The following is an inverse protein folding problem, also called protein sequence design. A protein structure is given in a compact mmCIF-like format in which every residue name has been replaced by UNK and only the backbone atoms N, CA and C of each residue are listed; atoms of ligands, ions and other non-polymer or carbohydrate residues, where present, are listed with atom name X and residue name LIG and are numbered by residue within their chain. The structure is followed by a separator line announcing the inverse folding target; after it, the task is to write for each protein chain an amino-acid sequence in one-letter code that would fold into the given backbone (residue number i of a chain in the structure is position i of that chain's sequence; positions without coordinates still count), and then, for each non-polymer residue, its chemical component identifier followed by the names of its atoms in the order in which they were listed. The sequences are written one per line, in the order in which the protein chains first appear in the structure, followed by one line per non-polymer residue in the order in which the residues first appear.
data_IF_038219603070
#
_entry.id   IF_038219603070
#
_cell.length_a   1.000
_cell.length_b   1.000
_cell.length_c   1.000
_cell.angle_alpha   90.00
_cell.angle_beta   90.00
_cell.angle_gamma   90.00
#
_symmetry.space_group_name_H-M   'P 1'
#
loop_
_entity.id
_entity.type
_entity.pdbx_description
1 polymer ?
#
# COMPACT_ATOMS: atom_id res chain seq x y z
N UNK A 1 -5.93 25.81 16.82
CA UNK A 1 -4.93 24.70 16.94
C UNK A 1 -4.05 24.71 16.34
N UNK A 2 -2.70 24.36 16.41
CA UNK A 2 -1.77 24.37 15.43
C UNK A 2 -1.83 22.59 14.12
N UNK A 3 -1.04 23.26 13.01
CA UNK A 3 -1.45 21.66 11.98
C UNK A 3 -0.98 20.40 12.65
N UNK A 4 -2.24 19.59 12.20
CA UNK A 4 -1.70 18.05 12.70
C UNK A 4 -0.91 17.50 12.03
N UNK A 5 0.10 17.75 11.79
CA UNK A 5 1.66 17.57 10.91
C UNK A 5 2.71 18.41 11.29
N UNK A 6 3.60 17.53 11.90
CA UNK A 6 5.37 17.80 12.05
C UNK A 6 5.88 17.86 10.78
N UNK A 7 5.83 19.72 10.12
CA UNK A 7 5.72 19.71 8.77
C UNK A 7 6.99 20.13 8.57
N UNK A 8 8.34 20.20 9.70
CA UNK A 8 9.66 20.48 9.41
C UNK A 8 10.56 19.26 9.32
N UNK A 9 9.73 17.85 10.07
CA UNK A 9 10.13 17.04 9.68
C UNK A 9 9.91 16.23 8.39
N UNK A 10 8.56 16.67 7.94
CA UNK A 10 8.03 16.09 7.04
C UNK A 10 8.99 16.53 5.55
N UNK A 11 9.37 18.19 5.91
CA UNK A 11 10.22 18.68 4.58
C UNK A 11 11.68 17.82 4.37
N UNK A 12 12.45 17.87 5.71
CA UNK A 12 13.76 17.02 5.87
C UNK A 12 13.94 15.82 5.88
N UNK A 13 13.03 15.04 5.11
CA UNK A 13 12.39 14.06 4.57
C UNK A 13 12.40 13.64 3.00
N UNK A 14 12.14 15.00 2.57
CA UNK A 14 11.99 14.95 0.73
C UNK A 14 12.88 14.87 -0.18
N UNK A 15 12.50 13.90 -0.94
CA UNK A 15 14.28 13.63 -1.80
C UNK A 15 13.89 14.48 -2.80
N UNK A 16 12.95 15.33 -3.01
CA UNK A 16 12.91 16.64 -4.12
C UNK A 16 11.98 17.08 -3.14
N UNK A 17 12.25 18.85 -3.52
CA UNK A 17 11.37 19.66 -3.08
C UNK A 17 10.24 19.55 -4.18
N UNK A 18 9.05 19.34 -3.67
CA UNK A 18 7.56 19.06 -4.60
C UNK A 18 7.19 20.56 -4.85
N UNK A 19 6.41 21.18 -5.99
CA UNK A 19 6.04 22.54 -6.58
C UNK A 19 5.47 23.59 -5.11
N UNK A 20 5.69 24.70 -5.19
CA UNK A 20 4.62 25.06 -3.75
C UNK A 20 3.29 25.61 -4.33
N UNK A 21 2.60 24.69 -3.48
CA UNK A 21 0.95 24.88 -3.15
C UNK A 21 0.64 25.81 -1.92
N UNK A 22 -0.23 26.64 -2.53
CA UNK A 22 -1.13 27.56 -1.21
C UNK A 22 -1.90 26.88 -0.38
N UNK A 23 -2.15 26.68 0.83
CA UNK A 23 -2.83 25.71 1.63
C UNK A 23 -4.42 26.15 1.90
N UNK A 24 -4.63 27.42 1.21
CA UNK A 24 -5.98 27.96 0.99
C UNK A 24 -6.71 27.24 -0.39
N UNK A 25 -5.99 26.92 -1.74
CA UNK A 25 -5.89 26.60 -2.60
C UNK A 25 -6.13 24.95 -2.76
N UNK A 26 -5.25 24.12 -1.92
CA UNK A 26 -5.28 22.31 -1.29
C UNK A 26 -6.67 22.22 -0.44
N UNK A 27 -6.52 23.36 0.48
CA UNK A 27 -7.77 23.08 1.37
C UNK A 27 -9.06 23.40 0.15
N UNK A 28 -9.66 24.45 -0.69
CA UNK A 28 -10.24 23.99 -1.73
C UNK A 28 -10.15 22.68 -2.80
N UNK A 29 -9.69 22.54 -3.00
CA UNK A 29 -9.20 21.17 -3.90
C UNK A 29 -9.71 19.90 -3.38
N UNK A 30 -9.30 19.63 -2.07
CA UNK A 30 -9.77 18.53 -1.02
C UNK A 30 -10.99 18.54 -0.90
N UNK A 31 -11.40 19.91 -0.86
CA UNK A 31 -12.94 19.77 -0.05
C UNK A 31 -13.75 19.94 -1.51
N UNK A 32 -13.14 20.02 -2.55
CA UNK A 32 -14.07 19.58 -3.56
C UNK A 32 -13.94 17.97 -4.34
N UNK A 33 -13.48 17.18 -3.45
CA UNK A 33 -13.27 15.56 -3.60
C UNK A 33 -14.49 15.45 -3.03
N UNK A 34 -14.98 15.66 -2.06
CA UNK A 34 -16.13 15.67 -0.89
C UNK A 34 -15.58 15.05 0.15
N UNK A 35 -14.66 14.99 0.68
CA UNK A 35 -13.52 14.84 1.91
C UNK A 35 -14.28 15.78 2.74
N UNK A 36 -14.43 14.85 3.94
CA UNK A 36 -15.19 15.20 4.96
C UNK A 36 -14.18 16.39 5.54
N UNK A 37 -14.89 17.89 6.16
CA UNK A 37 -14.38 18.76 6.68
C UNK A 37 -13.01 18.64 7.78
N UNK A 38 -13.12 17.70 8.71
CA UNK A 38 -12.15 17.17 9.67
C UNK A 38 -10.84 16.64 8.68
N UNK A 39 -10.72 15.65 7.83
CA UNK A 39 -9.96 15.26 6.80
C UNK A 39 -9.37 16.40 6.49
N UNK A 40 -9.69 17.81 5.34
CA UNK A 40 -9.66 18.69 5.03
C UNK A 40 -8.37 19.47 6.22
N UNK A 41 -9.15 19.50 6.95
CA UNK A 41 -8.13 20.65 8.17
C UNK A 41 -6.91 19.97 8.31
N UNK A 42 -7.34 18.27 8.42
CA UNK A 42 -6.03 18.06 8.92
C UNK A 42 -4.72 17.37 7.58
N UNK A 43 -5.09 17.20 6.52
CA UNK A 43 -4.67 16.61 5.33
C UNK A 43 -4.09 18.20 4.29
N UNK A 44 -4.86 19.25 4.76
CA UNK A 44 -4.24 20.29 3.57
C UNK A 44 -2.89 20.87 4.11
N UNK A 45 -2.29 20.95 5.29
CA UNK A 45 -1.30 21.59 5.50
C UNK A 45 0.24 20.39 4.65
N UNK A 46 -0.02 19.03 5.07
CA UNK A 46 0.46 17.92 4.25
C UNK A 46 1.14 18.45 2.66
N UNK A 47 -0.85 18.26 2.24
CA UNK A 47 -0.46 18.73 1.22
C UNK A 47 0.18 19.58 0.81
N UNK A 48 0.06 21.13 0.89
CA UNK A 48 0.83 22.42 0.95
C UNK A 48 2.33 22.06 1.26
N UNK A 49 2.62 21.42 1.79
CA UNK A 49 4.05 21.42 1.72
C UNK A 49 4.61 19.83 1.11
N UNK A 50 3.76 18.85 0.44
CA UNK A 50 4.56 17.52 0.00
C UNK A 50 3.63 17.03 -0.76
N UNK A 51 2.67 17.56 -1.30
CA UNK A 51 1.82 17.05 -2.93
C UNK A 51 2.39 16.43 -3.58
N UNK A 52 2.03 14.95 -4.18
CA UNK A 52 2.61 13.97 -4.91
C UNK A 52 4.40 14.03 -4.41
N UNK A 53 4.81 14.07 -3.37
CA UNK A 53 6.25 14.17 -3.35
C UNK A 53 6.96 12.38 -2.65
N UNK A 54 8.11 11.99 -2.73
CA UNK A 54 8.44 10.82 -2.63
C UNK A 54 9.75 11.06 -1.29
N UNK A 55 9.82 10.30 -0.37
CA UNK A 55 10.28 9.94 0.58
C UNK A 55 11.76 9.21 0.41
N UNK A 56 12.45 9.26 1.38
CA UNK A 56 13.39 8.21 1.91
C UNK A 56 13.96 7.24 -0.03
N UNK A 57 14.41 7.90 -0.55
CA UNK A 57 14.70 7.57 -1.81
C UNK A 57 13.82 6.73 -2.75
N UNK A 58 12.92 7.27 -2.44
CA UNK A 58 11.53 7.14 -3.10
C UNK A 58 10.53 5.82 -2.33
N UNK A 59 10.96 5.39 -1.32
CA UNK A 59 10.34 4.02 -0.30
C UNK A 59 9.26 4.28 -0.07
N UNK A 60 8.97 5.93 0.32
CA UNK A 60 7.55 6.11 0.41
C UNK A 60 6.90 7.58 -0.18
N UNK A 61 5.07 7.36 -0.62
CA UNK A 61 4.90 8.73 -1.46
C UNK A 61 3.83 8.87 -0.89
N UNK A 62 3.67 10.16 -0.96
CA UNK A 62 2.17 10.64 -0.65
C UNK A 62 1.39 10.87 -2.35
N UNK A 63 -0.29 10.61 -2.03
CA UNK A 63 -0.92 10.41 -3.34
C UNK A 63 -1.34 11.58 -3.64
N UNK A 64 -0.86 12.05 -5.02
CA UNK A 64 -0.96 13.31 -5.10
C UNK A 64 -2.39 14.00 -5.61
N UNK A 65 -2.98 15.20 -5.15
CA UNK A 65 -3.99 15.68 -5.07
C UNK A 65 -4.32 15.86 -6.95
N UNK A 66 -3.85 15.46 -7.91
CA UNK A 66 -4.08 15.43 -9.19
C UNK A 66 -2.86 14.78 -9.60
N UNK A 67 -3.64 12.99 -10.13
CA UNK A 67 -3.01 12.13 -10.86
C UNK A 67 -2.41 12.40 -12.14
N UNK A 68 -1.59 11.72 -12.25
CA UNK A 68 -1.31 11.71 -13.98
C UNK A 68 -1.55 10.45 -14.84
N UNK A 69 -2.53 11.15 -15.89
CA UNK A 69 -3.32 10.12 -16.88
C UNK A 69 -2.69 9.33 -17.38
N UNK A 70 -1.13 10.32 -18.08
CA UNK A 70 -0.34 9.42 -19.17
C UNK A 70 0.63 8.20 -18.41
N UNK A 71 0.77 8.05 -17.23
CA UNK A 71 1.20 7.26 -16.41
C UNK A 71 0.00 6.30 -15.34
N UNK A 72 -1.23 6.41 -15.61
CA UNK A 72 -2.39 6.13 -14.75
C UNK A 72 -1.69 6.07 -13.52
N UNK A 73 -1.74 7.17 -12.84
CA UNK A 73 -1.38 7.58 -11.27
C UNK A 73 -2.64 8.02 -11.40
N UNK A 74 -3.32 7.44 -10.18
CA UNK A 74 -4.61 8.30 -9.77
C UNK A 74 -4.63 9.51 -8.64
N UNK A 75 -5.34 10.03 -9.07
CA UNK A 75 -5.52 11.24 -7.69
C UNK A 75 -6.00 10.50 -6.49
N UNK A 76 -5.62 11.37 -5.30
CA UNK A 76 -6.23 11.04 -3.77
C UNK A 76 -7.25 10.56 -4.06
N UNK A 77 -8.52 11.13 -5.03
CA UNK A 77 -10.15 10.42 -4.80
C UNK A 77 -10.23 9.59 -5.43
N UNK A 78 -9.12 9.06 -6.69
CA UNK A 78 -9.37 8.07 -7.40
C UNK A 78 -8.24 6.99 -6.46
N UNK A 79 -7.60 7.15 -5.55
CA UNK A 79 -7.33 6.19 -4.53
C UNK A 79 -8.01 5.70 -3.32
N UNK A 80 -9.57 6.65 -3.56
CA UNK A 80 -10.24 6.58 -2.35
C UNK A 80 -11.98 6.33 -3.03
N UNK A 81 -11.67 5.90 -3.82
CA UNK A 81 -13.10 5.77 -5.00
C UNK A 81 -13.84 4.17 -4.17
N UNK A 82 -14.67 4.18 -3.06
CA UNK A 82 -15.08 2.96 -3.01
C UNK A 82 -16.17 1.84 -4.28
N UNK A 83 -16.38 2.20 -5.45
CA UNK A 83 -16.98 1.98 -6.40
C UNK A 83 -15.91 1.61 -7.23
N UNK A 84 -14.42 1.32 -6.98
CA UNK A 84 -13.63 1.29 -8.05
C UNK A 84 -12.81 0.09 -7.09
N UNK A 85 -11.55 -0.08 -6.75
CA UNK A 85 -10.51 -1.05 -6.74
C UNK A 85 -11.14 -1.23 -4.65
N UNK A 86 -11.63 -0.46 -4.51
CA UNK A 86 -11.94 -0.30 -2.92
C UNK A 86 -12.95 -1.19 -2.54
N UNK A 87 -13.47 -1.67 -3.15
CA UNK A 87 -14.74 -2.60 -3.21
C UNK A 87 -14.11 -4.25 -3.24
N UNK A 88 -12.68 -4.18 -3.22
CA UNK A 88 -12.23 -5.50 -3.04
C UNK A 88 -11.39 -5.54 -1.88
N UNK A 89 -11.39 -4.67 -0.97
CA UNK A 89 -10.63 -4.42 0.28
C UNK A 89 -11.34 -5.36 1.15
N UNK A 90 -10.22 -5.90 1.87
CA UNK A 90 -10.84 -7.33 2.91
C UNK A 90 -11.55 -6.03 3.81
N UNK A 91 -13.44 -6.95 4.44
CA UNK A 91 -14.02 -6.90 5.64
C UNK A 91 -13.16 -6.20 6.49
N UNK A 92 -13.67 -4.82 6.65
CA UNK A 92 -12.96 -3.76 8.01
C UNK A 92 -13.66 -3.04 8.64
N UNK A 93 -14.22 -2.78 10.17
CA UNK A 93 -14.95 -2.30 11.25
C UNK A 93 -15.43 -0.24 10.32
N UNK A 94 -14.31 -0.13 9.80
CA UNK A 94 -14.11 1.52 9.29
C UNK A 94 -13.67 1.66 7.94
N UNK A 95 -14.07 2.35 7.24
CA UNK A 95 -13.17 2.80 6.23
C UNK A 95 -11.50 3.35 6.22
N UNK A 96 -11.39 3.74 5.28
CA UNK A 96 -9.79 4.24 5.55
C UNK A 96 -9.76 4.94 4.26
N UNK A 97 -8.99 6.51 4.68
CA UNK A 97 -9.02 7.12 3.67
C UNK A 97 -7.34 6.89 3.20
N UNK A 98 -6.90 6.68 2.72
CA UNK A 98 -5.27 6.38 1.90
C UNK A 98 -5.13 7.60 1.29
N UNK A 99 -3.42 8.22 1.90
CA UNK A 99 -3.00 9.32 1.37
C UNK A 99 -1.75 9.09 0.65
N UNK A 100 -1.06 7.42 1.34
CA UNK A 100 0.43 7.84 0.63
C UNK A 100 0.39 6.12 0.74
N UNK A 101 1.60 5.57 0.20
CA UNK A 101 2.03 3.69 -0.11
C UNK A 101 3.62 4.00 -0.07
N UNK A 102 3.96 2.72 0.42
CA UNK A 102 5.62 2.49 0.15
C UNK A 102 5.75 1.70 -1.37
N UNK A 103 6.82 1.59 -1.35
CA UNK A 103 7.38 1.04 -2.91
C UNK A 103 6.92 -0.15 -3.49
N UNK A 104 6.34 -1.28 -2.69
CA UNK A 104 5.13 -1.84 -2.85
C UNK A 104 3.85 -2.09 -3.04
N UNK A 105 3.95 -0.88 -3.12
CA UNK A 105 1.98 -0.64 -3.41
C UNK A 105 0.93 -0.63 -1.79
N UNK A 106 1.97 -0.93 -0.86
CA UNK A 106 1.38 -1.22 0.34
C UNK A 106 0.69 0.28 0.49
N UNK A 107 -0.53 0.64 1.11
CA UNK A 107 -1.35 1.53 1.44
C UNK A 107 -1.34 2.20 2.71
N UNK A 108 -1.18 3.19 3.18
CA UNK A 108 -0.94 3.84 4.15
C UNK A 108 -2.17 4.77 4.45
N UNK A 109 -3.21 4.85 5.25
CA UNK A 109 -4.34 5.83 5.32
C UNK A 109 -4.81 6.56 6.88
N UNK A 110 -5.49 6.84 7.21
CA UNK A 110 -6.42 7.42 7.82
C UNK A 110 -7.85 6.60 8.33
N UNK A 111 -8.08 5.89 9.37
CA UNK A 111 -9.56 5.06 9.11
C UNK A 111 -10.48 6.40 9.64
N UNK A 112 -11.15 6.01 9.31
CA UNK A 112 -12.97 6.99 8.98
C UNK A 112 -13.98 6.56 9.51
N UNK A 113 -15.10 7.02 9.85
CA UNK A 113 -16.23 6.61 10.04
C UNK A 113 -17.60 6.44 8.25
N UNK A 114 -18.46 5.84 8.47
CA UNK A 114 -19.33 6.00 7.25
C UNK A 114 -19.26 7.14 6.71
N UNK A 115 -19.53 8.21 7.73
CA UNK A 115 -19.50 9.99 7.02
C UNK A 115 -18.41 10.04 6.74
N UNK A 116 -17.30 10.09 6.77
CA UNK A 116 -16.00 10.29 6.69
C UNK A 116 -14.89 10.88 7.53
N UNK A 117 -15.65 11.00 8.79
CA UNK A 117 -14.52 11.59 9.65
C UNK A 117 -13.76 10.56 10.72
N UNK A 118 -12.99 11.47 10.95
CA UNK A 118 -11.56 11.08 11.99
C UNK A 118 -12.20 9.58 12.96
N UNK A 119 -12.17 8.67 13.24
CA UNK A 119 -12.66 8.00 14.36
C UNK A 119 -11.53 7.91 15.46
N UNK A 120 -10.26 7.75 15.28
CA UNK A 120 -9.02 7.48 15.86
C UNK A 120 -7.51 7.79 15.25
N UNK A 121 -6.90 8.37 15.98
CA UNK A 121 -5.61 8.23 16.52
C UNK A 121 -4.36 7.48 16.09
N UNK A 122 -5.05 6.78 14.88
CA UNK A 122 -4.13 5.64 14.25
C UNK A 122 -3.40 5.51 12.91
N UNK A 123 -3.04 5.09 12.39
CA UNK A 123 -2.47 5.29 11.00
C UNK A 123 -3.20 3.24 10.64
N UNK A 124 -3.86 3.08 9.82
CA UNK A 124 -4.68 2.44 8.62
C UNK A 124 -3.38 2.09 7.85
N UNK A 125 -3.28 0.19 7.83
CA UNK A 125 -2.55 -0.25 6.47
C UNK A 125 -2.42 -1.15 5.99
N UNK A 126 -3.28 -0.85 4.48
CA UNK A 126 -3.34 -2.11 3.71
C UNK A 126 -2.14 -2.88 3.27
N UNK A 127 -1.95 -4.15 3.52
CA UNK A 127 -1.13 -5.22 2.95
C UNK A 127 -1.54 -5.41 1.83
N UNK A 128 -0.98 -5.28 0.50
CA UNK A 128 -1.13 -5.70 -0.38
C UNK A 128 -1.19 -6.99 -0.83
N UNK A 129 -0.04 -7.13 -0.65
CA UNK A 129 0.34 -8.33 -1.43
C UNK A 129 0.13 -9.51 -0.33
N UNK A 130 -0.07 -9.23 1.10
CA UNK A 130 -0.64 -9.89 2.37
C UNK A 130 -2.12 -9.91 2.29
N UNK A 131 -2.80 -9.22 1.67
CA UNK A 131 -4.39 -8.93 1.76
C UNK A 131 -4.54 -8.73 2.84
N UNK A 132 -4.12 -7.95 3.64
CA UNK A 132 -4.64 -8.07 5.44
C UNK A 132 -4.48 -6.82 5.74
N UNK A 133 -5.55 -6.05 6.47
CA UNK A 133 -6.00 -4.91 6.87
C UNK A 133 -4.82 -4.90 8.12
N UNK A 134 -4.62 -3.83 8.65
CA UNK A 134 -3.99 -3.32 10.14
C UNK A 134 -4.30 -1.95 10.67
N UNK A 135 -4.55 -1.65 11.97
CA UNK A 135 -3.98 -0.68 12.23
C UNK A 135 -3.17 -0.32 13.39
N UNK A 136 -2.10 0.28 12.71
CA UNK A 136 -0.92 0.53 13.42
C UNK A 136 -1.27 1.36 14.89
N UNK A 137 -0.35 0.69 15.95
CA UNK A 137 -0.82 1.79 17.25
C UNK A 137 0.64 3.20 17.42
N UNK A 138 0.53 3.61 15.79
CA UNK A 138 0.91 5.08 16.21
C UNK A 138 0.09 5.94 15.47
N UNK A 139 -0.04 7.02 15.87
CA UNK A 139 -0.84 8.12 16.16
C UNK A 139 -0.34 8.81 14.12
N UNK A 140 -1.65 9.01 13.64
CA UNK A 140 -1.02 9.28 12.20
C UNK A 140 -0.74 10.79 12.06
N UNK A 141 -1.24 11.98 13.05
CA UNK A 141 0.08 12.96 12.72
C UNK A 141 1.83 12.93 13.17
N UNK A 142 2.06 11.98 13.86
CA UNK A 142 3.19 11.30 13.88
C UNK A 142 3.85 10.54 13.27
N UNK A 143 3.10 10.12 12.11
CA UNK A 143 3.66 9.01 11.27
C UNK A 143 5.00 9.28 10.35
N UNK A 144 5.23 10.57 9.93
CA UNK A 144 6.50 10.63 9.18
C UNK A 144 7.57 10.90 10.62
N UNK A 145 7.30 11.74 11.80
CA UNK A 145 7.84 11.85 12.85
C UNK A 145 8.47 9.92 13.04
N UNK A 146 7.46 9.23 13.44
CA UNK A 146 7.96 8.06 13.73
C UNK A 146 8.65 7.34 12.48
N UNK A 147 8.46 7.23 11.31
CA UNK A 147 9.17 7.10 10.64
C UNK A 147 10.57 7.41 10.66
N UNK A 148 10.99 8.63 10.65
CA UNK A 148 12.43 9.65 10.79
C UNK A 148 13.16 9.10 11.76
N UNK A 149 12.31 8.77 13.12
CA UNK A 149 12.74 8.89 14.54
C UNK A 149 13.19 7.33 15.27
N UNK A 150 13.07 6.91 14.45
CA UNK A 150 12.75 4.88 15.05
C UNK A 150 12.98 4.04 13.41
N UNK A 151 14.51 3.66 13.18
CA UNK A 151 15.16 3.19 11.86
C UNK A 151 14.61 1.68 11.63
N UNK A 152 13.64 1.71 13.10
CA UNK A 152 12.87 -0.15 12.86
C UNK A 152 11.67 0.01 12.56
N UNK A 153 11.20 0.94 12.33
CA UNK A 153 9.73 1.52 12.24
C UNK A 153 9.33 1.61 10.76
N UNK A 154 10.86 2.71 10.07
CA UNK A 154 10.92 3.04 9.15
C UNK A 154 11.05 1.07 8.28
N UNK A 155 12.22 0.75 8.54
CA UNK A 155 12.61 -0.48 8.10
C UNK A 155 11.26 -1.61 7.73
N UNK A 156 10.32 -1.63 9.04
CA UNK A 156 8.92 -2.32 8.56
C UNK A 156 7.89 -1.86 7.69
N UNK A 157 7.51 -0.47 7.95
CA UNK A 157 6.61 0.26 7.35
C UNK A 157 7.20 -0.08 5.33
N UNK A 158 8.24 0.54 5.67
CA UNK A 158 8.74 0.75 3.91
C UNK A 158 9.75 -0.67 3.77
N UNK A 159 9.56 -1.34 4.01
CA UNK A 159 9.79 -2.74 3.52
C UNK A 159 12.08 -2.63 3.01
N UNK A 160 12.14 -1.57 3.80
CA UNK A 160 13.99 -1.14 3.79
C UNK A 160 14.53 -1.90 3.08
N UNK A 161 15.01 -3.48 3.51
CA UNK A 161 15.63 -4.13 3.50
C UNK A 161 15.75 -4.89 1.98
N UNK A 162 13.80 -5.31 1.55
CA UNK A 162 13.69 -6.38 0.76
C UNK A 162 13.52 -4.66 -0.95
N UNK A 163 13.38 -3.47 -0.35
CA UNK A 163 13.75 -2.57 -1.52
C UNK A 163 14.81 -2.23 -1.75
N UNK A 164 15.72 -2.52 -1.30
CA UNK A 164 17.33 -1.97 -1.46
C UNK A 164 17.64 -3.27 -2.04
N UNK A 165 17.35 -4.82 -1.94
CA UNK A 165 17.44 -5.43 -2.91
C UNK A 165 17.04 -5.73 -4.63
N UNK A 166 15.95 -5.11 -4.67
CA UNK A 166 15.18 -5.00 -5.30
C UNK A 166 15.57 -4.18 -6.50
N UNK A 167 16.09 -2.89 -5.64
CA UNK A 167 16.47 -1.70 -6.43
C UNK A 167 17.88 -1.58 -7.04
N UNK A 168 18.88 -2.64 -6.30
CA UNK A 168 20.34 -3.23 -6.59
C UNK A 168 20.01 -4.16 -7.88
N UNK A 169 18.73 -4.67 -7.67
CA UNK A 169 18.50 -5.61 -9.15
C UNK A 169 17.76 -5.37 -10.16
N UNK A 170 16.79 -4.23 -10.49
CA UNK A 170 15.84 -3.98 -11.27
C UNK A 170 16.07 -2.16 -11.78
N UNK A 171 16.86 -1.83 -10.13
CA UNK A 171 16.58 -0.23 -10.35
C UNK A 171 15.40 0.70 -9.04
N UNK A 172 15.51 1.50 -8.84
CA UNK A 172 14.39 1.77 -8.13
C UNK A 172 13.34 2.53 -9.41
N UNK A 173 11.45 2.08 -8.82
CA UNK A 173 10.43 2.10 -9.84
C UNK A 173 10.57 4.02 -9.71
N UNK A 174 10.06 4.65 -11.04
CA UNK A 174 9.33 5.61 -11.04
C UNK A 174 7.84 5.91 -9.68
N UNK A 175 8.09 7.30 -9.82
CA UNK A 175 6.90 7.59 -8.63
C UNK A 175 5.59 7.25 -8.83
N UNK A 176 5.21 6.59 -9.94
CA UNK A 176 3.84 5.38 -10.42
C UNK A 176 3.59 4.32 -10.29
N UNK A 177 5.15 3.92 -9.99
CA UNK A 177 5.49 2.25 -10.22
C UNK A 177 5.75 1.71 -8.75
N UNK A 178 5.44 0.57 -8.45
CA UNK A 178 6.04 0.03 -7.19
C UNK A 178 6.56 -1.78 -8.35
N UNK A 179 7.49 -2.19 -6.97
CA UNK A 179 7.78 -3.34 -6.98
C UNK A 179 6.65 -4.49 -6.85
N UNK A 180 6.25 -5.14 -7.55
CA UNK A 180 5.01 -6.31 -7.13
C UNK A 180 5.35 -8.08 -7.40
N UNK A 181 5.00 -8.47 -7.12
CA UNK A 181 5.22 -10.12 -7.34
C UNK A 181 4.59 -10.02 -8.55
N UNK A 182 4.90 -10.36 -9.81
CA UNK A 182 4.41 -11.51 -11.00
C UNK A 182 3.71 -12.26 -10.73
N UNK A 183 3.33 -13.22 -9.71
CA UNK A 183 2.11 -14.10 -9.00
C UNK A 183 2.35 -13.55 -7.40
N UNK A 184 1.31 -12.96 -7.02
CA UNK A 184 0.95 -13.01 -5.66
C UNK A 184 1.56 -13.96 -4.38
N UNK A 185 2.34 -13.98 -3.69
CA UNK A 185 2.43 -14.80 -2.79
C UNK A 185 1.96 -15.95 -2.33
N UNK A 186 0.50 -15.10 -1.64
CA UNK A 186 -0.35 -15.40 -0.87
C UNK A 186 -1.33 -16.56 -1.81
N UNK A 187 -1.07 -16.49 -3.39
CA UNK A 187 -1.18 -17.41 -4.59
C UNK A 187 -0.81 -18.19 -4.88
N UNK A 188 0.33 -19.17 -4.49
CA UNK A 188 1.84 -19.40 -4.52
C UNK A 188 3.09 -19.39 -5.00
N UNK A 189 2.63 -17.62 -5.78
CA UNK A 189 4.12 -17.09 -6.35
C UNK A 189 5.35 -17.88 -5.29
N UNK A 190 6.48 -17.48 -5.71
CA UNK A 190 7.66 -18.32 -5.31
C UNK A 190 8.28 -16.70 -4.18
N UNK A 191 8.73 -16.00 -3.15
CA UNK A 191 9.14 -15.48 -2.25
C UNK A 191 10.78 -15.05 -2.71
N UNK A 192 10.88 -14.79 -4.64
CA UNK A 192 12.44 -14.94 -4.94
C UNK A 192 12.56 -13.61 -6.28
N UNK A 193 13.47 -13.67 -6.31
CA UNK A 193 13.92 -11.99 -7.48
C UNK A 193 13.48 -12.20 -8.48
N UNK A 194 13.10 -13.49 -9.19
CA UNK A 194 12.24 -13.94 -10.76
C UNK A 194 11.11 -13.74 -10.61
N UNK A 195 10.71 -13.49 -9.10
CA UNK A 195 8.89 -12.88 -8.77
C UNK A 195 8.72 -11.91 -8.81
N UNK A 196 10.13 -11.02 -8.74
CA UNK A 196 9.60 -9.43 -8.46
C UNK A 196 9.93 -9.08 -9.60
N UNK A 197 8.77 -7.76 -10.23
CA UNK A 197 8.95 -6.55 -11.35
C UNK A 197 8.34 -5.62 -10.97
N UNK A 198 8.91 -4.36 -11.96
CA UNK A 198 8.39 -3.30 -11.75
C UNK A 198 7.01 -3.04 -12.29
N UNK A 199 5.67 -2.46 -11.75
CA UNK A 199 4.44 -2.31 -12.37
C UNK A 199 4.01 -0.88 -11.87
N UNK A 200 3.35 -0.74 -12.73
CA UNK A 200 2.22 0.31 -12.38
C UNK A 200 1.77 0.30 -11.17
N UNK A 201 1.59 1.44 -9.99
CA UNK A 201 1.35 1.13 -8.82
C UNK A 201 -0.53 0.82 -8.86
N UNK A 202 -0.91 1.63 -9.22
CA UNK A 202 -2.62 1.17 -9.27
C UNK A 202 -2.77 0.15 -10.09
N UNK A 203 -2.43 -0.36 -10.72
CA UNK A 203 -2.58 -1.54 -11.58
C UNK A 203 -2.23 -2.23 -10.47
N UNK A 204 -1.16 -2.74 -9.92
CA UNK A 204 -0.70 -3.74 -8.68
C UNK A 204 -1.64 -4.02 -7.98
N UNK A 205 -2.05 -3.15 -7.18
CA UNK A 205 -3.14 -2.70 -6.30
C UNK A 205 -4.38 -3.18 -6.53
N UNK A 206 -4.99 -2.72 -7.16
CA UNK A 206 -6.42 -3.53 -8.11
C UNK A 206 -6.50 -4.59 -8.54
N UNK A 207 -5.35 -4.88 -9.39
CA UNK A 207 -5.02 -6.80 -9.36
C UNK A 207 -5.24 -7.28 -8.25
N UNK A 208 -4.30 -7.31 -7.54
CA UNK A 208 -3.70 -7.95 -6.54
C UNK A 208 -5.40 -8.20 -5.29
N UNK A 209 -5.93 -7.37 -5.37
CA UNK A 209 -7.19 -7.45 -4.52
C UNK A 209 -8.25 -7.74 -4.74
N UNK A 210 -8.11 -7.89 -6.68
CA UNK A 210 -9.42 -8.38 -7.38
C UNK A 210 -9.13 -9.93 -7.17
N UNK A 211 -7.89 -10.30 -7.77
CA UNK A 211 -7.31 -11.78 -7.76
C UNK A 211 -7.72 -12.27 -6.65
N UNK A 212 -7.37 -12.03 -5.38
CA UNK A 212 -7.22 -12.57 -4.21
C UNK A 212 -8.76 -12.81 -3.27
N UNK A 213 -9.31 -11.45 -3.90
CA UNK A 213 -10.79 -12.10 -4.02
C UNK A 213 -11.56 -12.81 -4.56
N UNK A 214 -11.33 -13.17 -5.22
CA UNK A 214 -11.72 -14.10 -6.34
C UNK A 214 -11.52 -15.25 -5.94
N UNK A 215 -9.92 -15.34 -5.31
CA UNK A 215 -10.21 -16.76 -4.91
C UNK A 215 -10.55 -17.10 -3.71
N UNK A 216 -10.47 -15.88 -2.84
CA UNK A 216 -11.40 -16.52 -1.49
C UNK A 216 -12.91 -16.92 -2.07
N UNK A 217 -13.36 -16.03 -2.76
CA UNK A 217 -15.54 -16.63 -3.51
C UNK A 217 -14.97 -18.05 -3.87
N UNK A 218 -13.91 -18.41 -4.85
CA UNK A 218 -13.89 -19.84 -4.95
C UNK A 218 -13.94 -20.80 -4.19
N UNK A 219 -12.94 -20.63 -2.94
CA UNK A 219 -12.47 -21.14 -2.16
C UNK A 219 -13.59 -21.43 -1.16
N UNK A 220 -14.50 -20.26 -0.91
CA UNK A 220 -15.99 -20.27 0.01
C UNK A 220 -16.98 -21.43 -1.18
N UNK A 221 -16.55 -20.96 -2.49
CA UNK A 221 -18.32 -21.91 -3.22
C UNK A 221 -18.00 -23.05 -3.44
N UNK A 222 -16.99 -23.90 -2.57
CA UNK A 222 -16.64 -25.45 -2.72
C UNK A 222 -15.65 -25.27 -1.95
N UNK A 223 -16.32 -26.65 -0.63
CA UNK A 223 -15.81 -27.04 0.21
C UNK A 223 -14.83 -28.09 -0.49
N UNK A 224 -13.47 -28.87 -0.15
CA UNK A 224 -12.52 -28.76 1.38
C UNK A 224 -11.72 -28.64 0.43
N UNK A 225 -10.08 -27.93 1.16
CA UNK A 225 -8.73 -27.82 0.14
C UNK A 225 -8.26 -29.10 0.74
N UNK A 226 -7.47 -29.23 -0.69
CA UNK A 226 -6.80 -30.67 -0.72
C UNK A 226 -5.69 -30.96 0.43
N UNK A 227 -6.21 -31.90 0.71
CA UNK A 227 -4.97 -32.68 1.55
C UNK A 227 -3.86 -32.89 0.99
N UNK A 228 -2.54 -32.10 1.15
CA UNK A 228 -1.75 -32.92 0.30
C UNK A 228 -0.85 -33.42 1.63
N UNK A 229 -0.98 -35.01 1.18
CA UNK A 229 -0.36 -35.84 1.60
C UNK A 229 1.29 -35.78 1.96
N UNK A 230 1.60 -35.31 2.75
CA UNK A 230 3.71 -35.62 2.62
C UNK A 230 4.06 -36.49 3.03
N UNK A 231 3.48 -37.82 2.79
CA UNK A 231 4.43 -39.16 2.78
C UNK A 231 4.27 -40.18 1.57
N UNK A 232 4.98 -40.26 0.69
CA UNK A 232 6.11 -41.02 0.61
C UNK A 232 6.97 -40.62 -0.64
N UNK A 233 7.89 -39.81 -0.46
CA UNK A 233 8.69 -39.91 -1.83
C UNK A 233 9.76 -40.08 -0.87
N UNK A 234 10.14 -41.10 -0.65
CA UNK A 234 11.95 -41.76 -0.70
C UNK A 234 11.90 -43.36 -0.85
N UNK A 235 12.42 -43.68 -2.06
CA UNK A 235 12.54 -45.14 -2.35
C UNK A 235 13.55 -45.96 -1.71
N UNK A 236 14.06 -46.85 -2.29
CA UNK A 236 14.44 -47.34 -3.52
C UNK A 236 14.61 -48.83 -3.91
N UNK A 237 14.67 -48.95 -5.33
CA UNK A 237 15.23 -50.12 -5.84
C UNK A 237 15.15 -51.55 -5.88
N UNK A 238 14.32 -51.84 -6.59
CA UNK A 238 14.37 -54.04 -6.52
C UNK A 238 13.76 -54.22 -7.43
N UNK A 239 14.21 -55.03 -8.58
CA UNK A 239 14.24 -56.26 -9.62
C UNK A 239 12.78 -57.04 -9.43
N UNK A 240 12.57 -56.84 -10.81
CA UNK A 240 11.90 -58.41 -11.80
C UNK A 240 11.11 -59.35 -10.82
N UNK A 241 9.89 -59.86 -11.11
CA UNK A 241 9.82 -61.22 -11.42
C UNK A 241 8.50 -61.40 -12.37
N UNK A 242 8.59 -62.52 -13.41
CA UNK A 242 7.05 -62.85 -13.93
C UNK A 242 6.17 -63.85 -13.40
N UNK A 243 5.29 -64.02 -13.73
CA UNK A 243 4.49 -64.59 -13.59
C UNK A 243 3.26 -65.49 -11.85
N UNK A 244 2.35 -65.61 -12.35
CA UNK A 244 2.04 -66.16 -13.61
C UNK A 244 -0.01 -65.89 -13.31
#
# INVERSE_FOLDING_TARGET
MSSAWLLDEITALLDAAPPKSHETEVRRDLAALGVHPTLVELLAPLYATADGATFFGGRLRLHPLHGDPEHGLPDVAGWNDRNDWQRFEPRKVNGTFYFASNAFGDLFGVPVDTEGAVLFDRVGVLWVERYTYQEAKIPWPDFFARLAGDPSIASFFLRMPEHDWAAESLGPPAPWQCFSSNVPVILGGPDTLENVAIQPMAVHVSFTLQVIEQAQRQASAGAPLPMVDLREVDGPSGSSEKGS
#
